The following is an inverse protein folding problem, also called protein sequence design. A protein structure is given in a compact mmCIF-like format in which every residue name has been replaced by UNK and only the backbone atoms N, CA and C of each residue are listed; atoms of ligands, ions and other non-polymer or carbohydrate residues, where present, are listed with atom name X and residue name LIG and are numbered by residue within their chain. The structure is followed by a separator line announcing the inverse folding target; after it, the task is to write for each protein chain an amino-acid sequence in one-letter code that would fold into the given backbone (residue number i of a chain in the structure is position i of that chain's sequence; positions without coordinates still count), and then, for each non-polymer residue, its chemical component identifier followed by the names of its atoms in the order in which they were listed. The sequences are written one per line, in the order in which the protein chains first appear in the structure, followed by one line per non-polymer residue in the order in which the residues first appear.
data_IF_632164200536
#
_entry.id   IF_632164200536
#
_cell.length_a   1.000
_cell.length_b   1.000
_cell.length_c   1.000
_cell.angle_alpha   90.00
_cell.angle_beta   90.00
_cell.angle_gamma   90.00
#
_symmetry.space_group_name_H-M   'P 1'
#
loop_
_entity.id
_entity.type
_entity.pdbx_description
1 polymer ?
#
# COMPACT_ATOMS: atom_id res chain seq x y z
N UNK A 1 -29.37 -82.69 -12.26
CA UNK A 1 -28.38 -82.29 -12.06
C UNK A 1 -28.70 -81.20 -13.39
N UNK A 2 -28.05 -80.17 -13.17
CA UNK A 2 -28.03 -78.76 -14.35
C UNK A 2 -29.57 -77.93 -13.77
N UNK A 3 -28.99 -76.97 -12.86
CA UNK A 3 -28.07 -75.55 -12.91
C UNK A 3 -29.27 -74.71 -13.75
N UNK A 4 -30.18 -73.38 -13.54
CA UNK A 4 -29.28 -72.24 -13.26
C UNK A 4 -30.67 -71.60 -12.59
N UNK A 5 -29.97 -70.87 -11.03
CA UNK A 5 -29.61 -69.68 -10.65
C UNK A 5 -29.87 -68.37 -10.79
N UNK A 6 -30.62 -67.74 -10.16
CA UNK A 6 -31.20 -66.88 -9.97
C UNK A 6 -30.67 -65.34 -10.10
N UNK A 7 -31.24 -64.38 -10.76
CA UNK A 7 -31.11 -62.89 -11.12
C UNK A 7 -30.32 -62.06 -9.54
N UNK A 8 -28.92 -61.91 -10.15
CA UNK A 8 -28.81 -60.37 -9.67
C UNK A 8 -28.63 -59.42 -10.47
N UNK A 9 -29.42 -58.38 -10.30
CA UNK A 9 -28.91 -57.02 -10.88
C UNK A 9 -29.35 -56.00 -9.81
N UNK A 10 -27.69 -55.33 -9.37
CA UNK A 10 -27.98 -54.10 -8.36
C UNK A 10 -26.39 -53.23 -8.43
N UNK A 11 -27.08 -52.29 -9.45
CA UNK A 11 -26.73 -50.95 -9.45
C UNK A 11 -25.03 -50.61 -8.91
N UNK A 12 -24.69 -50.28 -10.22
CA UNK A 12 -23.53 -49.25 -9.97
C UNK A 12 -23.83 -47.70 -9.12
N UNK A 13 -23.10 -47.39 -8.08
CA UNK A 13 -23.08 -46.33 -7.58
C UNK A 13 -21.86 -45.74 -8.09
N UNK A 14 -22.57 -44.34 -8.71
CA UNK A 14 -21.47 -43.14 -9.29
C UNK A 14 -22.02 -42.41 -8.07
N UNK A 15 -20.72 -42.20 -7.32
CA UNK A 15 -20.12 -40.86 -6.33
C UNK A 15 -19.83 -39.85 -7.61
N UNK A 16 -20.85 -38.87 -7.72
CA UNK A 16 -20.76 -37.58 -7.99
C UNK A 16 -20.09 -36.70 -7.53
N UNK A 17 -18.83 -36.69 -7.28
CA UNK A 17 -18.40 -35.51 -6.53
C UNK A 17 -18.41 -33.78 -6.82
N UNK A 18 -19.00 -33.05 -6.42
CA UNK A 18 -19.29 -31.88 -6.65
C UNK A 18 -18.33 -30.96 -6.29
N UNK A 19 -17.23 -30.72 -7.00
CA UNK A 19 -15.68 -29.57 -6.98
C UNK A 19 -16.99 -28.27 -6.59
N UNK A 20 -16.73 -28.00 -5.29
CA UNK A 20 -17.49 -26.22 -5.04
C UNK A 20 -16.04 -25.67 -5.54
N UNK A 21 -15.88 -25.01 -6.49
CA UNK A 21 -14.91 -24.09 -6.96
C UNK A 21 -15.33 -22.99 -6.71
N UNK A 22 -15.16 -22.55 -4.98
CA UNK A 22 -15.36 -21.28 -4.74
C UNK A 22 -13.90 -20.00 -5.01
N UNK A 23 -15.07 -19.66 -6.45
CA UNK A 23 -14.27 -18.44 -6.74
C UNK A 23 -14.50 -17.24 -5.43
N UNK A 24 -12.82 -17.13 -5.26
CA UNK A 24 -12.88 -15.98 -4.08
C UNK A 24 -12.78 -14.51 -5.12
N UNK A 25 -13.94 -13.64 -4.30
CA UNK A 25 -14.55 -12.20 -5.39
C UNK A 25 -12.71 -11.51 -5.21
N UNK A 26 -12.32 -11.08 -6.42
CA UNK A 26 -11.31 -10.61 -6.75
C UNK A 26 -11.41 -9.16 -6.01
N UNK A 27 -10.99 -8.95 -5.16
CA UNK A 27 -11.14 -7.71 -4.55
C UNK A 27 -10.03 -6.76 -5.50
N UNK A 28 -10.65 -5.94 -6.06
CA UNK A 28 -9.81 -5.14 -6.29
C UNK A 28 -8.60 -4.65 -5.62
N UNK A 29 -7.54 -4.83 -6.22
CA UNK A 29 -6.63 -5.22 -5.27
C UNK A 29 -5.60 -3.72 -4.96
N UNK A 30 -5.98 -2.56 -4.25
CA UNK A 30 -5.52 -1.63 -3.91
C UNK A 30 -3.87 -2.00 -3.88
N UNK A 31 -3.14 -1.67 -4.43
CA UNK A 31 -1.38 -1.59 -4.65
C UNK A 31 -1.47 -0.04 -3.73
N UNK A 32 -1.23 -0.15 -2.77
CA UNK A 32 0.11 1.10 -2.19
C UNK A 32 1.12 1.20 -1.75
N UNK A 33 1.54 1.79 -2.53
CA UNK A 33 3.10 2.52 -2.57
C UNK A 33 3.86 3.45 -1.56
N UNK A 34 4.80 3.44 -0.53
CA UNK A 34 5.55 3.97 0.08
C UNK A 34 6.92 4.07 -0.15
N UNK A 35 6.98 5.64 -0.58
CA UNK A 35 8.54 5.92 -0.77
C UNK A 35 8.73 6.84 0.55
N UNK A 36 10.13 6.99 1.40
CA UNK A 36 10.80 7.59 1.84
C UNK A 36 11.85 7.93 1.10
N UNK A 37 11.87 9.58 1.24
CA UNK A 37 13.05 9.84 0.66
C UNK A 37 13.82 10.77 1.90
N UNK A 38 15.19 10.69 1.58
CA UNK A 38 15.69 12.07 2.14
C UNK A 38 16.24 12.84 1.80
N UNK A 39 15.79 14.59 2.31
CA UNK A 39 16.09 15.18 1.87
C UNK A 39 17.15 16.07 2.40
N UNK A 40 18.54 16.91 1.68
CA UNK A 40 19.49 17.41 2.31
C UNK A 40 19.65 18.70 1.62
N UNK A 41 20.58 19.39 1.74
CA UNK A 41 20.97 20.83 1.28
C UNK A 41 21.91 20.86 -0.08
N UNK A 42 22.82 19.88 0.45
CA UNK A 42 23.86 19.05 -0.32
C UNK A 42 23.70 17.98 -1.20
N UNK A 43 24.66 17.61 -2.28
CA UNK A 43 24.92 16.00 -2.97
C UNK A 43 23.82 15.63 -4.15
N UNK A 44 23.35 14.93 -4.49
CA UNK A 44 22.90 14.81 -5.63
C UNK A 44 21.38 14.00 -5.04
N UNK A 45 20.78 14.15 -6.41
CA UNK A 45 19.12 14.01 -6.89
C UNK A 45 19.08 12.47 -7.36
N UNK A 46 18.12 11.76 -6.77
CA UNK A 46 17.89 10.53 -7.76
C UNK A 46 17.29 10.82 -9.09
N UNK A 47 17.48 9.94 -10.06
CA UNK A 47 16.63 10.52 -11.04
C UNK A 47 15.31 9.94 -11.04
N UNK A 48 15.12 9.40 -10.34
CA UNK A 48 13.56 8.94 -10.14
C UNK A 48 12.32 10.50 -9.30
N UNK A 49 13.25 10.65 -8.44
CA UNK A 49 12.55 11.86 -8.09
C UNK A 49 12.87 13.26 -9.30
N UNK A 50 12.73 13.22 -10.41
CA UNK A 50 13.01 14.60 -11.09
C UNK A 50 11.65 15.20 -11.08
N UNK A 51 10.89 14.58 -11.57
CA UNK A 51 9.36 14.97 -11.73
C UNK A 51 8.74 15.61 -10.46
N UNK A 52 9.52 14.76 -9.10
CA UNK A 52 8.83 15.70 -8.17
C UNK A 52 9.31 16.74 -7.52
N UNK A 53 10.49 17.42 -7.63
CA UNK A 53 11.84 17.89 -7.61
C UNK A 53 11.09 19.78 -7.45
N UNK A 54 10.31 20.27 -8.01
CA UNK A 54 9.43 21.33 -7.63
C UNK A 54 8.61 21.41 -6.67
N UNK A 55 7.99 20.10 -6.08
CA UNK A 55 6.73 19.92 -5.03
C UNK A 55 7.84 19.61 -4.11
N UNK A 56 8.79 18.89 -4.05
CA UNK A 56 9.94 18.16 -3.33
C UNK A 56 10.46 20.11 -2.42
N UNK A 57 10.98 20.51 -3.12
CA UNK A 57 11.67 21.92 -2.91
C UNK A 57 10.57 23.00 -2.20
N UNK A 58 9.56 22.80 -2.40
CA UNK A 58 8.47 23.50 -1.79
C UNK A 58 8.07 22.71 -0.52
N UNK A 59 8.07 22.14 -0.65
CA UNK A 59 7.73 21.39 1.10
C UNK A 59 8.44 21.80 2.10
N UNK A 60 10.12 21.37 1.87
CA UNK A 60 10.96 21.37 2.76
C UNK A 60 12.25 22.41 2.45
N UNK A 61 12.55 23.18 1.54
CA UNK A 61 13.24 23.97 1.02
C UNK A 61 14.75 23.35 0.64
N UNK A 62 14.63 22.39 0.37
CA UNK A 62 16.35 21.39 0.40
C UNK A 62 16.71 21.48 -1.11
N UNK A 63 17.53 20.82 -1.66
CA UNK A 63 17.96 20.50 -3.20
C UNK A 63 18.57 19.42 -3.40
N UNK A 64 18.53 18.42 -2.63
CA UNK A 64 19.20 17.35 -3.11
C UNK A 64 18.14 16.20 -2.43
N UNK A 65 17.77 14.83 -2.81
CA UNK A 65 16.98 14.42 -2.31
C UNK A 65 17.40 12.96 -3.19
N UNK A 66 17.33 12.28 -2.12
CA UNK A 66 17.24 10.63 -2.20
C UNK A 66 16.51 9.35 -1.86
N UNK A 67 16.07 8.70 -2.62
CA UNK A 67 15.77 7.54 -2.16
C UNK A 67 16.07 6.80 -0.69
N UNK A 68 15.47 6.04 -0.04
CA UNK A 68 16.17 5.68 0.94
C UNK A 68 15.41 4.44 1.40
N UNK A 69 13.85 3.88 1.17
CA UNK A 69 13.00 2.82 0.94
C UNK A 69 12.20 2.70 0.45
N UNK A 70 11.69 1.79 -0.51
CA UNK A 70 10.53 1.80 -1.64
C UNK A 70 9.68 0.39 -0.77
N UNK A 71 8.81 0.87 -0.31
CA UNK A 71 7.95 -0.33 -0.14
C UNK A 71 6.37 -0.10 -1.01
N UNK A 72 6.01 -1.64 -1.48
CA UNK A 72 4.27 -1.61 -2.00
C UNK A 72 3.86 -3.18 -1.52
N UNK A 73 2.47 -2.86 -1.45
CA UNK A 73 2.24 -3.80 -0.99
C UNK A 73 0.68 -4.01 -1.42
N UNK A 74 -0.19 -4.97 -1.36
CA UNK A 74 -1.79 -5.11 -1.62
C UNK A 74 -2.34 -4.46 -0.55
N UNK A 75 -3.49 -3.96 -0.57
CA UNK A 75 -4.06 -3.19 1.04
C UNK A 75 -5.43 -3.52 0.33
N UNK A 76 -5.71 -4.18 2.00
CA UNK A 76 -7.70 -4.19 1.69
C UNK A 76 -8.50 -2.74 1.86
N UNK A 77 -9.26 -2.67 0.98
CA UNK A 77 -10.54 -1.63 1.52
C UNK A 77 -10.87 -1.85 2.59
N UNK A 78 -10.91 -0.47 3.22
CA UNK A 78 -11.51 -0.41 5.27
C UNK A 78 -10.98 -1.16 5.54
N UNK A 79 -9.39 -1.89 5.56
CA UNK A 79 -8.40 -2.20 6.84
C UNK A 79 -7.64 -1.12 6.70
N UNK A 80 -7.11 -1.24 8.03
CA UNK A 80 -6.09 -0.38 8.47
C UNK A 80 -4.16 -1.25 7.72
N UNK A 81 -3.54 -0.28 7.71
CA UNK A 81 -2.25 -0.95 7.03
C UNK A 81 -1.52 -0.34 7.58
N UNK A 82 -0.23 -0.84 8.42
CA UNK A 82 1.04 0.07 8.88
C UNK A 82 2.28 -0.22 8.21
N UNK A 83 2.94 0.69 7.67
CA UNK A 83 4.39 0.92 7.04
C UNK A 83 5.60 1.10 7.84
N UNK A 84 6.24 0.75 8.20
CA UNK A 84 7.56 1.14 9.08
C UNK A 84 8.16 2.20 8.55
N UNK A 85 8.96 3.58 9.02
CA UNK A 85 9.03 4.71 8.60
C UNK A 85 10.92 4.89 9.14
N UNK A 86 11.97 4.97 8.59
CA UNK A 86 12.99 5.28 9.54
C UNK A 86 12.72 6.59 10.61
N UNK A 87 14.07 6.20 11.93
CA UNK A 87 13.53 6.92 12.86
C UNK A 87 12.24 6.83 14.13
N UNK A 88 11.87 5.49 13.61
CA UNK A 88 10.98 4.73 15.03
C UNK A 88 9.70 5.09 14.64
N UNK A 89 9.50 5.56 13.25
CA UNK A 89 8.05 6.29 13.14
C UNK A 89 6.89 5.08 12.53
N UNK A 90 5.62 4.81 12.01
CA UNK A 90 5.03 4.46 11.79
C UNK A 90 3.60 4.95 11.00
N UNK A 91 3.56 4.36 9.71
CA UNK A 91 2.80 5.44 8.69
C UNK A 91 1.42 4.14 8.99
N UNK A 92 0.16 4.56 9.50
CA UNK A 92 -1.06 4.03 9.03
C UNK A 92 -1.81 4.40 8.16
N UNK A 93 -2.44 3.41 7.06
CA UNK A 93 -2.83 3.95 5.77
C UNK A 93 -4.55 3.10 5.85
N UNK A 94 -5.01 3.60 6.17
CA UNK A 94 -6.40 3.40 6.15
C UNK A 94 -7.84 3.96 4.91
N UNK A 95 -7.54 3.02 3.60
CA UNK A 95 -8.19 3.17 1.99
C UNK A 95 -9.86 3.12 2.87
N UNK A 96 -10.72 4.27 2.37
CA UNK A 96 -11.71 4.14 2.55
C UNK A 96 -12.28 3.40 1.30
N UNK A 97 -11.88 3.73 0.16
CA UNK A 97 -13.08 3.78 -0.59
C UNK A 97 -12.86 4.54 -2.17
N UNK A 98 -13.32 4.20 -3.22
CA UNK A 98 -13.25 5.13 -4.17
C UNK A 98 -14.12 6.33 -4.54
N UNK A 99 -13.82 7.48 -4.45
CA UNK A 99 -14.91 8.91 -4.69
C UNK A 99 -14.16 9.80 -6.29
N UNK A 100 -15.46 9.92 -7.19
CA UNK A 100 -14.72 10.04 -8.52
C UNK A 100 -13.44 9.86 -8.71
N UNK A 101 -13.10 8.68 -9.08
CA UNK A 101 -12.30 8.00 -9.59
C UNK A 101 -10.96 8.53 -8.82
N UNK A 102 -10.59 8.63 -7.99
CA UNK A 102 -9.51 9.08 -6.54
C UNK A 102 -9.84 8.48 -5.19
N UNK A 103 -8.90 7.53 -4.87
CA UNK A 103 -8.59 6.82 -4.00
C UNK A 103 -8.45 7.86 -2.59
N UNK A 104 -10.04 7.68 -1.71
CA UNK A 104 -10.20 8.24 -0.42
C UNK A 104 -9.44 7.34 0.62
N UNK A 105 -8.68 7.78 1.32
CA UNK A 105 -7.95 6.90 2.42
C UNK A 105 -7.58 7.78 3.72
N UNK A 106 -7.45 7.44 5.01
CA UNK A 106 -7.17 8.26 5.67
C UNK A 106 -5.51 7.59 5.95
N UNK A 107 -4.68 9.11 6.18
CA UNK A 107 -3.05 8.75 6.40
C UNK A 107 -3.05 9.19 8.03
N UNK A 108 -2.09 8.77 8.80
CA UNK A 108 -1.86 8.88 9.96
C UNK A 108 -0.06 8.60 10.14
N UNK A 109 0.72 9.74 10.53
CA UNK A 109 2.04 9.01 10.82
C UNK A 109 2.21 9.46 12.28
N UNK A 110 2.91 8.44 13.41
CA UNK A 110 3.00 8.35 14.50
C UNK A 110 4.67 8.33 14.87
N UNK A 111 4.97 8.73 15.44
CA UNK A 111 6.60 8.60 16.38
C UNK A 111 6.21 8.50 17.62
N UNK A 112 6.40 7.35 18.21
CA UNK A 112 5.80 7.24 19.11
C UNK A 112 4.13 6.70 19.62
N UNK A 113 4.03 7.72 20.77
CA UNK A 113 2.10 8.19 20.99
C UNK A 113 1.81 9.21 20.63
N UNK A 114 3.06 10.48 19.57
CA UNK A 114 2.64 11.30 18.88
C UNK A 114 2.13 11.26 17.38
N UNK A 115 1.11 11.69 17.29
CA UNK A 115 0.37 12.13 16.18
C UNK A 115 1.75 13.41 14.98
N UNK A 116 2.19 13.06 14.37
CA UNK A 116 2.74 13.92 13.67
C UNK A 116 2.19 14.16 12.32
N UNK A 117 1.35 13.41 11.74
CA UNK A 117 0.59 13.72 10.85
C UNK A 117 -0.82 13.27 10.61
N UNK A 118 -1.85 13.59 10.68
CA UNK A 118 -3.59 12.92 10.80
C UNK A 118 -4.78 13.74 10.02
N UNK A 119 -5.20 12.66 8.70
CA UNK A 119 -5.47 13.19 7.48
C UNK A 119 -6.21 13.04 6.53
N UNK A 120 -7.04 13.05 5.80
CA UNK A 120 -8.00 12.10 4.72
C UNK A 120 -7.01 12.76 3.80
N UNK A 121 -6.66 11.82 2.50
CA UNK A 121 -6.40 12.10 1.37
C UNK A 121 -7.17 11.63 0.47
N UNK A 122 -7.60 12.69 -1.12
CA UNK A 122 -8.04 12.06 -1.88
C UNK A 122 -6.71 11.91 -2.93
N UNK A 123 -6.52 10.46 -3.44
CA UNK A 123 -5.26 10.31 -4.68
C UNK A 123 -5.78 10.22 -5.79
N UNK A 124 -5.97 11.17 -6.39
CA UNK A 124 -6.42 10.65 -7.98
C UNK A 124 -5.50 9.96 -8.58
N UNK A 125 -6.70 8.83 -9.67
CA UNK A 125 -5.30 7.89 -10.44
C UNK A 125 -3.99 8.09 -10.81
N UNK A 126 -2.86 7.81 -10.27
CA UNK A 126 -1.30 7.75 -10.28
C UNK A 126 -0.99 9.39 -9.42
N UNK A 127 -1.96 10.09 -8.67
CA UNK A 127 -1.46 11.31 -8.25
C UNK A 127 -0.81 10.56 -7.01
N UNK A 128 0.31 11.31 -6.16
CA UNK A 128 1.09 11.34 -5.35
C UNK A 128 1.06 12.70 -4.11
N UNK A 129 0.76 11.54 -2.88
CA UNK A 129 0.84 12.80 -2.00
C UNK A 129 1.89 12.95 -1.44
N UNK A 130 2.33 13.98 -0.92
CA UNK A 130 3.98 13.99 -0.13
C UNK A 130 3.66 15.25 0.65
N UNK A 131 4.27 14.32 2.44
CA UNK A 131 4.45 15.14 3.24
C UNK A 131 5.41 15.16 3.69
N UNK A 132 6.22 16.19 4.43
CA UNK A 132 7.83 16.29 5.31
C UNK A 132 7.83 15.97 6.42
N UNK A 133 8.36 15.43 7.10
CA UNK A 133 8.08 14.68 8.38
C UNK A 133 9.30 15.07 9.47
N UNK A 134 8.98 16.36 10.34
CA UNK A 134 9.91 17.03 11.16
C UNK A 134 11.27 17.69 10.61
N UNK A 135 11.08 19.36 9.82
CA UNK A 135 11.86 20.38 10.12
C UNK A 135 12.97 20.79 11.46
N UNK A 136 12.59 20.52 12.66
CA UNK A 136 12.62 20.70 13.98
C UNK A 136 13.16 20.33 14.40
N UNK A 137 13.23 19.11 14.19
CA UNK A 137 14.36 18.00 14.55
C UNK A 137 15.37 18.00 13.66
N UNK A 138 15.85 18.85 13.14
CA UNK A 138 17.12 19.04 12.03
C UNK A 138 18.09 18.18 12.58
N UNK A 139 18.34 17.10 11.76
CA UNK A 139 19.79 16.32 11.66
C UNK A 139 20.98 16.92 11.18
N UNK A 140 21.93 16.42 11.72
CA UNK A 140 22.98 16.76 10.43
C UNK A 140 23.15 15.93 9.39
N UNK A 141 21.71 15.37 9.43
CA UNK A 141 21.76 14.43 8.17
C UNK A 141 20.34 14.61 7.23
N UNK A 142 19.87 15.70 7.57
CA UNK A 142 18.53 16.52 6.48
C UNK A 142 16.80 15.78 7.20
N UNK A 143 15.93 16.03 6.05
CA UNK A 143 14.70 16.08 6.62
C UNK A 143 13.93 14.79 5.62
N UNK A 144 13.40 13.92 6.16
CA UNK A 144 12.44 12.72 5.35
C UNK A 144 11.42 13.41 5.12
N UNK A 145 11.22 13.09 3.63
CA UNK A 145 9.98 12.85 2.92
C UNK A 145 9.38 11.53 2.72
N UNK A 146 8.30 11.68 2.99
CA UNK A 146 7.08 10.64 2.43
C UNK A 146 6.41 10.68 1.03
N UNK A 147 6.41 9.93 0.24
CA UNK A 147 5.75 9.92 -0.68
C UNK A 147 4.95 8.63 -0.98
N UNK A 148 3.47 8.98 -0.92
CA UNK A 148 2.31 7.75 -0.94
C UNK A 148 1.68 8.34 -2.35
N UNK A 149 2.16 6.63 -2.74
CA UNK A 149 0.99 6.46 -4.37
C UNK A 149 -0.21 5.24 -3.83
N UNK A 150 -0.96 5.34 -5.15
CA UNK A 150 -2.16 4.30 -4.76
C UNK A 150 -2.28 3.88 -6.16
N UNK A 151 -2.30 2.88 -6.81
CA UNK A 151 -2.13 1.94 -7.75
C UNK A 151 -3.57 1.01 -8.06
N UNK A 152 -4.25 0.65 -8.96
CA UNK A 152 -5.48 -0.48 -9.16
C UNK A 152 -4.85 -1.28 -10.14
#
# INVERSE_FOLDING_TARGET
MKHQAARVVLIGLSAATVVLLAMAPVAHALSVQVTTVQASLEGPSDAQLLPFRPRLRRLVGYRAFRVIRVESRPCIWRTQEAFVIPGGRLLHVLPKGMREQAVVMQVQLLEGPRSLVDTDVRLQNRGVMLFGVDPERGPADGVLIIMLKAEE
#
